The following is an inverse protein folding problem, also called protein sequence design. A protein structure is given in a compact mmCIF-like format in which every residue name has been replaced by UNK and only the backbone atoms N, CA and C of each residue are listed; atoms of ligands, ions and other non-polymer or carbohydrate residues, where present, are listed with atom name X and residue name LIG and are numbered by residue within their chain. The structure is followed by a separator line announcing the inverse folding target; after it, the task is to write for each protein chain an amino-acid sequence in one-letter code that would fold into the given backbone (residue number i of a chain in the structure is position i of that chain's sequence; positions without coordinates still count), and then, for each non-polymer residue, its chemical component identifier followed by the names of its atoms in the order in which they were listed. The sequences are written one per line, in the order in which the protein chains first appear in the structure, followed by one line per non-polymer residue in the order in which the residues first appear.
data_IF_732082438093
#
_entry.id   IF_732082438093
#
_cell.length_a   1.000
_cell.length_b   1.000
_cell.length_c   1.000
_cell.angle_alpha   90.00
_cell.angle_beta   90.00
_cell.angle_gamma   90.00
#
_symmetry.space_group_name_H-M   'P 1'
#
loop_
_entity.id
_entity.type
_entity.pdbx_description
1 polymer ?
#
# COMPACT_ATOMS: atom_id res chain seq x y z
N UNK A 1 -3.07 15.43 12.15
CA UNK A 1 -3.09 13.77 11.85
C UNK A 1 -1.80 13.87 11.05
N UNK A 2 -0.65 12.79 11.06
CA UNK A 2 0.54 12.88 10.60
C UNK A 2 0.66 12.24 9.58
N UNK A 3 0.74 12.41 8.35
CA UNK A 3 0.73 11.31 6.96
C UNK A 3 2.77 10.78 6.97
N UNK A 4 2.81 9.27 7.47
CA UNK A 4 4.16 8.73 7.75
C UNK A 4 4.77 8.49 6.27
N UNK A 5 6.04 8.60 6.14
CA UNK A 5 7.32 8.79 5.38
C UNK A 5 8.07 7.77 5.85
N UNK A 6 7.91 6.44 5.07
CA UNK A 6 9.04 5.40 5.16
C UNK A 6 9.35 4.03 3.77
N UNK A 7 10.49 3.42 3.98
CA UNK A 7 11.25 2.41 3.36
C UNK A 7 10.33 1.38 3.88
N UNK A 8 9.60 0.34 3.67
CA UNK A 8 9.51 -0.61 3.79
C UNK A 8 8.66 -1.87 2.86
N UNK A 9 8.73 -3.13 3.32
CA UNK A 9 7.78 -4.14 2.76
C UNK A 9 6.21 -3.78 2.92
N UNK A 10 5.85 -3.75 1.78
CA UNK A 10 3.93 -3.39 1.73
C UNK A 10 3.29 -5.39 1.27
N UNK A 11 2.53 -5.46 1.53
CA UNK A 11 1.93 -6.83 1.84
C UNK A 11 0.44 -6.32 0.65
N UNK A 12 -0.32 -7.60 -0.02
CA UNK A 12 -1.30 -7.32 -0.59
C UNK A 12 -2.43 -7.53 0.37
N UNK A 13 -3.35 -6.73 0.47
CA UNK A 13 -4.85 -7.34 1.18
C UNK A 13 -5.16 -7.63 0.06
N UNK A 14 -5.75 -8.99 -0.10
CA UNK A 14 -5.97 -9.66 -0.69
C UNK A 14 -7.46 -9.60 -0.75
N UNK A 15 -8.49 -9.52 0.48
CA UNK A 15 -9.74 -9.26 0.19
C UNK A 15 -10.30 -8.05 -0.32
N UNK A 16 -9.27 -6.89 -0.30
CA UNK A 16 -9.15 -5.59 -0.52
C UNK A 16 -9.42 -5.35 -2.15
N UNK A 17 -8.74 -6.57 -2.51
CA UNK A 17 -8.22 -6.01 -4.08
C UNK A 17 -9.05 -7.20 -5.13
N UNK A 18 -9.77 -8.67 -3.70
CA UNK A 18 -10.26 -9.70 -4.58
C UNK A 18 -9.59 -10.65 -5.83
N UNK A 19 -10.11 -11.75 -5.79
CA UNK A 19 -9.19 -13.22 -6.24
C UNK A 19 -8.62 -12.60 -7.54
N UNK A 20 -9.34 -12.34 -8.66
CA UNK A 20 -8.93 -12.32 -9.81
C UNK A 20 -7.65 -10.99 -9.94
N UNK A 21 -7.21 -10.29 -8.92
CA UNK A 21 -6.40 -9.24 -9.16
C UNK A 21 -5.31 -9.71 -8.39
N UNK A 22 -5.51 -10.27 -7.34
CA UNK A 22 -4.30 -11.32 -6.42
C UNK A 22 -3.85 -12.19 -7.25
N UNK A 23 -4.06 -12.68 -8.35
CA UNK A 23 -3.03 -13.51 -8.95
C UNK A 23 -2.47 -12.35 -9.97
N UNK A 24 -3.15 -11.47 -10.59
CA UNK A 24 -1.71 -10.30 -11.07
C UNK A 24 -0.39 -9.91 -10.64
N UNK A 25 -1.46 -9.17 -9.28
CA UNK A 25 -0.63 -8.37 -8.19
C UNK A 25 0.70 -8.91 -7.70
N UNK A 26 2.07 -8.03 -6.88
CA UNK A 26 2.76 -8.97 -6.57
C UNK A 26 2.05 -9.11 -4.58
N UNK A 27 2.53 -10.26 -4.31
CA UNK A 27 2.18 -10.67 -2.97
C UNK A 27 2.66 -9.43 -2.06
N UNK A 28 3.74 -9.25 -2.49
CA UNK A 28 4.27 -8.01 -1.70
C UNK A 28 5.62 -7.34 -2.17
N UNK A 29 6.04 -6.06 -1.77
CA UNK A 29 7.06 -5.54 -2.39
C UNK A 29 7.51 -4.62 -1.15
N UNK A 30 8.90 -4.14 -1.84
CA UNK A 30 9.34 -3.25 -1.01
C UNK A 30 9.50 -1.57 -1.98
N UNK A 31 9.18 -0.69 -0.73
CA UNK A 31 8.69 0.73 -1.50
C UNK A 31 8.95 1.72 -0.84
N UNK A 32 9.64 2.78 -0.90
CA UNK A 32 9.66 4.13 -0.34
C UNK A 32 8.46 4.84 -0.96
N UNK A 33 7.53 5.08 0.32
CA UNK A 33 5.86 5.61 0.21
C UNK A 33 5.88 6.55 1.40
N UNK A 34 4.78 7.63 0.77
CA UNK A 34 3.92 8.31 1.85
C UNK A 34 3.17 7.60 2.43
N UNK A 35 2.57 7.22 3.23
CA UNK A 35 1.26 6.61 3.71
C UNK A 35 0.38 7.68 4.26
N UNK A 36 -1.45 7.18 3.56
CA UNK A 36 -2.54 7.77 3.86
C UNK A 36 -3.24 7.19 4.87
N UNK A 37 -3.86 8.06 6.37
CA UNK A 37 -4.51 7.28 7.26
C UNK A 37 -5.90 7.34 7.34
N UNK A 38 -6.88 6.76 8.19
CA UNK A 38 -7.95 6.67 7.93
C UNK A 38 -8.70 6.01 7.04
N UNK A 39 -7.89 5.17 6.14
CA UNK A 39 -8.64 4.21 5.11
C UNK A 39 -9.07 3.26 5.48
N UNK A 40 -10.54 2.76 4.74
CA UNK A 40 -11.44 1.71 5.43
C UNK A 40 -10.41 0.81 4.88
N UNK A 41 -10.98 -0.32 5.75
CA UNK A 41 -10.10 -1.65 5.30
C UNK A 41 -10.07 -2.02 4.09
N UNK A 42 -11.36 -2.44 3.05
CA UNK A 42 -11.66 -2.56 2.04
C UNK A 42 -11.09 -1.71 0.95
N UNK A 43 -10.91 -0.53 1.13
CA UNK A 43 -10.40 0.13 0.09
C UNK A 43 -8.51 0.56 0.10
N UNK A 44 -8.04 -0.18 1.24
CA UNK A 44 -6.55 -0.89 1.36
C UNK A 44 -6.05 -1.52 0.52
N UNK A 45 -5.56 -2.02 -0.44
CA UNK A 45 -4.79 -2.61 -1.41
C UNK A 45 -3.22 -3.00 -0.84
N UNK A 46 -2.34 -2.39 -0.36
CA UNK A 46 -1.51 -2.72 -0.06
C UNK A 46 -1.08 -1.80 1.89
N UNK A 47 -0.57 -2.71 2.62
CA UNK A 47 -0.77 -2.81 3.80
C UNK A 47 0.62 -2.66 4.77
N UNK A 48 0.63 -2.68 5.80
CA UNK A 48 2.24 -3.01 6.60
C UNK A 48 1.33 -3.95 7.14
N UNK A 49 1.83 -5.52 7.85
CA UNK A 49 1.51 -6.24 8.69
C UNK A 49 2.73 -6.36 9.97
N UNK A 50 2.29 -6.91 11.01
CA UNK A 50 2.98 -6.76 12.20
C UNK A 50 4.21 -7.10 12.09
N UNK A 51 4.89 -8.26 10.85
CA UNK A 51 7.07 -7.83 11.16
C UNK A 51 7.22 -6.81 10.16
N UNK A 52 6.45 -5.43 9.60
CA UNK A 52 6.77 -4.69 8.58
C UNK A 52 7.60 -4.22 9.61
N UNK A 53 8.88 -3.44 9.42
CA UNK A 53 9.38 -2.27 9.66
C UNK A 53 10.14 -1.69 8.73
N UNK A 54 10.76 -0.16 9.34
CA UNK A 54 11.52 0.77 8.37
C UNK A 54 12.79 0.18 8.28
N UNK A 55 13.35 0.08 6.90
CA UNK A 55 14.30 -0.54 6.46
C UNK A 55 15.28 0.32 6.33
N UNK A 56 16.07 1.23 7.03
CA UNK A 56 17.28 2.31 6.68
C UNK A 56 18.33 1.67 7.46
N UNK A 57 19.56 1.31 6.71
CA UNK A 57 21.05 1.33 6.98
C UNK A 57 21.56 2.09 8.57
N UNK A 58 21.39 1.59 9.41
CA UNK A 58 22.20 1.87 10.67
C UNK A 58 20.90 2.64 11.97
N UNK A 59 19.97 1.73 11.62
CA UNK A 59 18.70 2.27 12.61
C UNK A 59 18.14 1.00 13.33
N UNK A 60 17.40 0.83 14.55
CA UNK A 60 16.87 -0.39 14.95
C UNK A 60 15.69 -0.31 14.37
N UNK A 61 15.17 -1.69 14.22
CA UNK A 61 13.91 -1.48 13.31
C UNK A 61 12.84 -1.18 14.14
N UNK A 62 12.32 -0.32 13.56
CA UNK A 62 10.78 0.76 14.03
C UNK A 62 9.56 -0.07 13.24
N UNK A 63 8.32 -0.21 13.74
CA UNK A 63 7.63 -1.37 13.77
C UNK A 63 7.09 -0.10 12.90
N UNK A 64 6.44 -0.28 11.43
CA UNK A 64 5.89 0.41 10.58
C UNK A 64 3.98 0.07 10.39
N UNK A 65 3.73 -1.06 11.65
CA UNK A 65 2.45 -1.92 11.40
C UNK A 65 1.65 -0.19 11.92
N UNK A 66 0.91 0.03 11.38
CA UNK A 66 -0.54 1.25 11.68
C UNK A 66 -1.78 0.85 11.20
N UNK A 67 -2.70 -0.20 11.58
CA UNK A 67 -4.00 -0.22 11.20
C UNK A 67 -4.96 1.03 10.48
N UNK A 68 -5.32 1.25 9.61
CA UNK A 68 -5.60 1.79 8.47
C UNK A 68 -4.89 3.26 8.10
N UNK A 69 -3.63 2.59 8.05
CA UNK A 69 -2.45 3.49 7.33
C UNK A 69 -2.23 2.31 5.97
N UNK A 70 -1.96 3.34 4.75
CA UNK A 70 -1.71 2.64 3.54
C UNK A 70 -1.10 3.37 2.43
N UNK A 71 0.07 2.83 1.59
CA UNK A 71 0.60 3.31 0.41
C UNK A 71 -0.24 3.28 -0.89
N UNK A 72 -1.38 2.49 -0.48
CA UNK A 72 -2.21 2.26 -2.07
C UNK A 72 -3.39 2.01 -1.42
N UNK A 73 -4.24 2.97 -1.84
CA UNK A 73 -6.11 3.06 -1.39
C UNK A 73 -6.36 3.22 -3.38
N UNK A 74 -7.86 2.22 -2.85
CA UNK A 74 -9.25 2.69 -3.95
C UNK A 74 -10.43 2.56 -3.35
N UNK A 75 -10.90 3.89 -3.11
CA UNK A 75 -12.74 3.72 -2.91
C UNK A 75 -13.32 4.01 -3.88
N UNK A 76 -14.22 3.50 -3.77
CA UNK A 76 -15.21 4.06 -4.58
C UNK A 76 -16.36 5.65 -4.19
N UNK A 77 -16.15 6.39 -5.13
CA UNK A 77 -16.52 7.83 -5.10
C UNK A 77 -17.99 8.04 -6.14
N UNK A 78 -18.91 8.10 -5.39
CA UNK A 78 -20.38 7.95 -6.41
C UNK A 78 -20.19 7.05 -7.10
N UNK A 79 -20.39 7.22 -8.42
CA UNK A 79 -20.44 6.58 -9.86
C UNK A 79 -18.76 6.04 -10.30
N UNK A 80 -17.39 6.82 -9.33
CA UNK A 80 -16.38 6.13 -9.74
C UNK A 80 -15.61 5.89 -8.74
N UNK A 81 -14.17 5.68 -9.14
CA UNK A 81 -13.21 5.29 -8.01
C UNK A 81 -11.87 6.24 -8.14
N UNK A 82 -11.64 6.50 -6.98
CA UNK A 82 -10.49 7.49 -6.50
C UNK A 82 -9.44 6.47 -5.86
N UNK A 83 -7.67 6.42 -6.95
CA UNK A 83 -7.26 6.22 -6.20
C UNK A 83 -6.25 6.92 -5.99
N UNK A 84 -5.02 6.44 -4.75
CA UNK A 84 -3.83 6.73 -4.42
C UNK A 84 -2.60 5.82 -4.12
N UNK A 85 -1.86 6.27 -4.56
CA UNK A 85 -0.91 5.47 -4.46
C UNK A 85 0.59 6.82 -4.00
N UNK A 86 0.71 6.08 -2.55
CA UNK A 86 2.12 6.88 -2.50
C UNK A 86 3.83 6.85 -3.12
N UNK A 87 3.53 6.42 -3.50
CA UNK A 87 5.28 6.07 -4.11
C UNK A 87 6.05 7.03 -4.93
N UNK A 88 6.93 6.94 -4.13
CA UNK A 88 7.73 8.18 -4.45
C UNK A 88 8.85 7.68 -5.26
N UNK A 89 9.47 6.60 -5.72
CA UNK A 89 10.41 6.16 -6.47
C UNK A 89 9.43 5.00 -7.54
N UNK A 90 9.48 5.22 -8.52
CA UNK A 90 9.16 3.97 -9.34
C UNK A 90 9.83 2.77 -9.43
N UNK A 91 9.25 1.76 -8.33
CA UNK A 91 9.56 0.38 -8.49
C UNK A 91 8.56 -0.41 -8.79
N UNK A 92 8.90 -1.87 -9.67
CA UNK A 92 8.26 -2.69 -10.31
C UNK A 92 6.73 -3.43 -10.15
N UNK A 93 6.65 -3.27 -8.96
CA UNK A 93 5.16 -3.83 -7.81
C UNK A 93 4.18 -2.10 -8.40
N UNK A 94 4.93 -1.13 -8.70
CA UNK A 94 3.76 0.12 -8.54
C UNK A 94 3.23 0.54 -9.88
N UNK A 95 4.01 -0.12 -10.89
CA UNK A 95 3.66 -0.57 -12.43
C UNK A 95 2.24 -1.29 -12.73
N UNK A 96 2.42 -2.31 -11.72
CA UNK A 96 1.07 -2.92 -12.18
C UNK A 96 -0.10 -2.59 -11.59
N UNK A 97 0.02 -2.21 -9.97
CA UNK A 97 -1.16 -1.49 -9.26
C UNK A 97 -1.68 -0.58 -9.94
N UNK A 98 -1.14 0.47 -10.88
CA UNK A 98 -1.59 1.40 -11.57
C UNK A 98 -2.42 1.26 -13.21
N UNK A 99 -1.86 -0.12 -13.50
CA UNK A 99 -2.71 -0.48 -14.88
C UNK A 99 -4.12 -1.33 -14.05
N UNK A 100 -4.16 -2.12 -13.00
CA UNK A 100 -4.89 -2.93 -12.50
C UNK A 100 -6.02 -1.72 -11.85
N UNK A 101 -5.53 -0.61 -11.08
CA UNK A 101 -6.70 0.60 -10.78
C UNK A 101 -7.32 1.28 -12.00
N UNK A 102 -6.71 1.10 -13.11
CA UNK A 102 -7.29 1.65 -14.27
C UNK A 102 -8.52 1.27 -15.11
N UNK A 103 -9.08 -0.24 -14.59
CA UNK A 103 -9.74 -1.06 -15.11
C UNK A 103 -9.46 -1.75 -16.22
#
# INVERSE_FOLDING_TARGET
QTSAYHRTTFVLDTEAVGHDLAITLLPQYNQNSMCVNNVKFGDAWYVTEEDSAIESLGFSSTSTHTIGETAVALARVGDGKLSYIGAVNVEEGSSAVVLAMCG
#
